data_IF_568851397820
#
_entry.id   IF_568851397820
#
_cell.length_a   1.000
_cell.length_b   1.000
_cell.length_c   1.000
_cell.angle_alpha   90.00
_cell.angle_beta   90.00
_cell.angle_gamma   90.00
#
_symmetry.space_group_name_H-M   'P 1'
#
loop_
_entity.id
_entity.type
_entity.pdbx_description
1 polymer ?
#
# COMPACT_ATOMS: atom_id res chain seq x y z
N UNK A 1 7.00 -3.23 -22.14
CA UNK A 1 5.97 -4.22 -21.15
C UNK A 1 6.10 -3.68 -20.18
N UNK A 2 4.78 -3.55 -19.29
CA UNK A 2 4.74 -3.11 -17.98
C UNK A 2 5.14 -3.88 -17.24
N UNK A 3 5.39 -4.17 -16.04
CA UNK A 3 5.71 -5.20 -15.26
C UNK A 3 5.58 -5.37 -14.04
N UNK A 4 5.16 -5.85 -13.11
CA UNK A 4 4.87 -5.57 -11.18
C UNK A 4 6.03 -5.91 -10.88
N UNK A 5 7.03 -5.89 -10.16
CA UNK A 5 8.50 -6.31 -9.18
C UNK A 5 7.86 -6.42 -7.96
N UNK A 6 7.51 -5.89 -7.36
CA UNK A 6 7.39 -5.83 -5.71
C UNK A 6 5.70 -5.36 -5.29
N UNK A 7 5.59 -5.74 -4.32
CA UNK A 7 4.27 -4.50 -3.36
C UNK A 7 4.59 -4.87 -2.18
N UNK A 8 4.81 -3.87 -1.17
CA UNK A 8 5.29 -3.83 0.31
C UNK A 8 3.75 -3.24 0.87
N UNK A 9 3.38 -4.44 2.28
CA UNK A 9 2.27 -3.88 2.54
C UNK A 9 2.88 -3.92 4.01
N UNK A 10 2.49 -2.82 4.78
CA UNK A 10 2.63 -2.23 6.40
C UNK A 10 1.29 -1.46 7.23
N UNK A 11 1.13 -2.19 8.12
CA UNK A 11 0.23 -1.89 9.16
C UNK A 11 -1.28 -2.31 8.39
N UNK A 12 -1.35 -3.12 7.52
CA UNK A 12 -2.32 -3.38 6.91
C UNK A 12 -3.28 -4.79 7.34
N UNK A 13 -4.45 -5.04 7.96
CA UNK A 13 -5.17 -5.83 8.49
C UNK A 13 -3.96 -6.38 9.66
N UNK A 14 -3.94 -8.11 8.74
CA UNK A 14 -2.96 -8.80 10.22
C UNK A 14 -1.60 -8.34 9.94
N UNK A 15 -1.13 -7.30 9.31
CA UNK A 15 0.56 -7.31 8.73
C UNK A 15 0.79 -6.08 9.65
N UNK A 16 1.65 -6.17 10.83
CA UNK A 16 2.32 -5.47 11.71
C UNK A 16 2.58 -4.12 11.37
N UNK A 17 2.67 -3.12 12.63
CA UNK A 17 3.08 -2.06 12.22
C UNK A 17 4.28 -1.51 12.57
N UNK A 18 5.02 -0.81 11.46
CA UNK A 18 6.58 -0.56 11.82
C UNK A 18 6.89 -1.03 10.22
N UNK A 19 8.35 -0.60 9.59
CA UNK A 19 9.04 -0.89 8.79
C UNK A 19 9.30 -2.70 8.96
N UNK A 20 9.71 -2.74 10.20
CA UNK A 20 10.04 -4.07 10.37
C UNK A 20 9.07 -5.18 10.31
N UNK A 21 7.83 -5.14 10.35
CA UNK A 21 7.22 -5.68 10.06
C UNK A 21 6.37 -5.76 8.56
N UNK A 22 7.02 -5.05 7.82
CA UNK A 22 6.31 -4.93 6.52
C UNK A 22 6.73 -6.13 5.75
N UNK A 23 5.57 -6.74 5.05
CA UNK A 23 5.65 -7.54 4.43
C UNK A 23 6.20 -7.21 2.53
N UNK A 24 6.76 -7.92 1.63
CA UNK A 24 7.23 -7.74 0.39
C UNK A 24 6.59 -8.75 -0.01
N UNK A 25 5.98 -8.61 -1.49
CA UNK A 25 5.53 -9.55 -2.07
C UNK A 25 6.29 -9.47 -3.49
N UNK A 26 7.18 -10.65 -3.75
CA UNK A 26 7.90 -10.09 -5.20
C UNK A 26 7.04 -11.01 -6.27
N UNK A 27 6.60 -10.38 -7.67
CA UNK A 27 6.16 -10.79 -8.57
C UNK A 27 7.10 -11.39 -9.60
N UNK A 28 6.64 -12.84 -9.98
CA UNK A 28 7.21 -13.12 -10.78
C UNK A 28 6.50 -13.11 -12.34
N UNK A 29 7.75 -13.52 -13.19
CA UNK A 29 7.28 -13.34 -14.62
C UNK A 29 7.81 -14.22 -15.42
N UNK A 30 6.42 -15.82 -15.86
CA UNK A 30 5.22 -14.91 -16.59
C UNK A 30 4.25 -15.05 -15.36
N UNK A 31 4.11 -15.54 -14.08
CA UNK A 31 2.90 -16.13 -13.57
C UNK A 31 3.72 -16.18 -11.92
N UNK A 32 2.80 -15.33 -11.41
CA UNK A 32 2.93 -15.69 -10.01
C UNK A 32 1.68 -16.34 -8.94
N UNK A 33 1.59 -17.39 -8.14
CA UNK A 33 0.37 -18.25 -7.59
C UNK A 33 0.55 -17.54 -6.13
N UNK A 34 -0.30 -16.94 -5.41
CA UNK A 34 -0.70 -17.01 -4.07
C UNK A 34 -1.64 -17.91 -3.62
N UNK A 35 -1.09 -18.72 -2.94
CA UNK A 35 -1.57 -19.95 -2.25
C UNK A 35 -1.27 -19.87 -0.40
N UNK A 36 -2.28 -20.47 0.18
CA UNK A 36 -1.82 -20.50 1.30
C UNK A 36 -3.61 -20.95 1.96
N UNK A 37 -3.77 -21.17 3.47
CA UNK A 37 -5.09 -21.72 4.32
C UNK A 37 -5.89 -20.23 3.79
N UNK A 38 -7.16 -20.87 4.45
CA UNK A 38 -8.31 -19.41 4.71
C UNK A 38 -7.79 -18.46 5.92
N UNK A 39 -8.14 -17.36 5.74
CA UNK A 39 -7.60 -16.23 6.36
C UNK A 39 -5.79 -15.63 6.53
N UNK A 40 -5.07 -16.34 5.50
CA UNK A 40 -3.72 -16.11 5.81
C UNK A 40 -3.59 -14.87 4.92
N UNK A 41 -4.40 -13.92 4.92
CA UNK A 41 -4.78 -12.86 3.86
C UNK A 41 -4.19 -12.69 2.23
N UNK A 42 -4.68 -13.76 1.53
CA UNK A 42 -4.10 -13.84 0.22
C UNK A 42 -4.98 -12.83 -0.48
N UNK A 43 -6.52 -13.01 -0.09
CA UNK A 43 -7.30 -11.51 -0.38
C UNK A 43 -6.80 -10.10 0.18
N UNK A 44 -5.85 -9.69 1.12
CA UNK A 44 -5.73 -8.35 1.22
C UNK A 44 -4.22 -8.53 0.49
N UNK A 45 -3.88 -9.29 0.01
CA UNK A 45 -2.72 -8.76 -1.29
C UNK A 45 -3.16 -8.22 -2.56
N UNK A 46 -4.28 -8.80 -3.31
CA UNK A 46 -5.19 -8.48 -3.98
C UNK A 46 -5.95 -6.64 -3.65
N UNK A 47 -6.30 -6.84 -2.57
CA UNK A 47 -7.32 -5.50 -2.11
C UNK A 47 -6.11 -4.33 -2.09
N UNK A 48 -4.71 -4.55 -1.56
CA UNK A 48 -3.81 -3.63 -1.26
C UNK A 48 -3.69 -3.11 -2.98
N UNK A 49 -3.13 -4.57 -4.26
CA UNK A 49 -3.35 -3.76 -5.22
C UNK A 49 -3.74 -3.06 -5.85
N UNK A 50 -5.06 -3.30 -5.53
CA UNK A 50 -6.50 -2.51 -6.15
C UNK A 50 -6.19 -1.15 -5.55
N UNK A 51 -6.17 -0.83 -3.99
CA UNK A 51 -5.52 0.45 -3.05
C UNK A 51 -4.43 1.21 -3.89
N UNK A 52 -3.37 0.91 -3.97
CA UNK A 52 -2.75 1.36 -4.48
C UNK A 52 -2.47 2.21 -5.97
N UNK A 53 -3.20 0.99 -6.92
CA UNK A 53 -3.35 1.58 -8.34
C UNK A 53 -4.50 2.43 -8.06
N UNK A 54 -5.64 2.61 -7.80
CA UNK A 54 -7.05 3.13 -8.14
C UNK A 54 -7.14 4.04 -6.88
N UNK A 55 -6.91 3.49 -5.26
CA UNK A 55 -7.07 4.53 -4.26
C UNK A 55 -8.33 4.28 -3.59
N UNK A 56 -8.94 3.03 -4.48
CA UNK A 56 -10.23 2.16 -3.46
C UNK A 56 -9.91 1.76 -2.74
N UNK A 57 -11.00 2.03 -1.83
CA UNK A 57 -10.66 1.17 -0.26
C UNK A 57 -11.43 -0.97 -0.53
N UNK A 58 -10.99 -1.51 0.39
CA UNK A 58 -11.77 -2.98 -0.12
C UNK A 58 -13.21 -2.66 0.15
N UNK A 59 -14.00 -3.26 -0.06
CA UNK A 59 -15.37 -3.21 0.74
C UNK A 59 -15.88 -3.66 1.90
N UNK A 60 -15.81 -2.35 2.37
CA UNK A 60 -16.06 -2.46 4.34
C UNK A 60 -15.31 -0.80 4.69
N UNK A 61 -15.36 -0.57 5.58
CA UNK A 61 -15.29 0.92 6.39
C UNK A 61 -13.47 0.97 6.34
N UNK A 62 -12.49 1.84 6.34
CA UNK A 62 -11.10 2.15 6.67
C UNK A 62 -10.85 1.75 7.65
N UNK A 63 -11.96 1.28 9.01
CA UNK A 63 -11.12 0.92 9.95
C UNK A 63 -10.98 -0.54 10.09
N UNK A 64 -11.54 -1.36 8.69
CA UNK A 64 -11.05 -2.93 8.42
C UNK A 64 -9.78 -3.18 7.87
N UNK A 65 -9.21 -1.93 6.92
CA UNK A 65 -7.99 -2.36 6.55
C UNK A 65 -6.75 -1.82 7.22
N UNK A 66 -7.12 -0.96 8.04
CA UNK A 66 -5.45 -0.62 8.42
C UNK A 66 -5.73 -1.65 9.79
N UNK A 67 -4.24 -1.97 10.18
CA UNK A 67 -4.04 -2.72 11.59
C UNK A 67 -4.88 -2.38 12.73
N UNK A 68 -5.39 -3.10 13.54
CA UNK A 68 -6.14 -2.38 14.96
C UNK A 68 -5.22 -2.15 15.87
N UNK A 69 -5.57 -1.31 16.00
CA UNK A 69 -4.92 0.18 17.37
C UNK A 69 -4.76 -0.97 18.21
N UNK A 70 -5.43 -1.56 18.84
CA UNK A 70 -5.53 -2.21 20.01
C UNK A 70 -4.39 -3.37 19.90
N UNK A 71 -4.57 -4.23 18.86
CA UNK A 71 -3.81 -5.02 18.67
C UNK A 71 -2.32 -4.72 18.51
N UNK A 72 -1.97 -3.73 18.23
CA UNK A 72 -0.76 -3.14 17.93
C UNK A 72 -0.69 -2.57 19.40
N UNK A 73 -1.07 -2.51 20.51
CA UNK A 73 -1.12 -1.40 21.96
C UNK A 73 -0.30 0.00 21.31
N UNK A 74 -1.14 0.53 20.32
CA UNK A 74 -0.99 1.66 20.20
C UNK A 74 -2.04 2.76 19.83
N UNK A 75 -1.72 4.15 20.28
CA UNK A 75 -2.64 5.18 19.91
C UNK A 75 -3.08 5.72 17.98
N UNK A 76 -1.80 5.46 18.17
CA UNK A 76 -1.77 5.59 16.19
C UNK A 76 -1.18 4.32 15.47
N UNK A 77 -1.78 3.87 14.60
CA UNK A 77 -1.63 3.13 12.87
C UNK A 77 -1.23 3.71 11.92
N UNK A 78 -0.04 3.45 11.39
CA UNK A 78 0.23 4.24 10.17
C UNK A 78 0.35 3.00 9.15
N UNK A 79 -0.34 3.02 8.38
CA UNK A 79 -0.45 1.94 7.22
C UNK A 79 -0.19 2.73 5.97
N UNK A 80 0.72 1.74 4.92
CA UNK A 80 1.13 2.48 4.17
C UNK A 80 1.06 0.70 2.35
N UNK A 81 0.97 1.07 1.32
CA UNK A 81 1.03 0.53 0.42
C UNK A 81 1.79 0.65 -1.03
N UNK A 82 3.41 -0.01 -1.22
CA UNK A 82 3.73 0.78 -2.19
C UNK A 82 4.03 -0.32 -3.25
N UNK A 83 3.83 0.00 -4.35
CA UNK A 83 3.94 -0.61 -5.45
C UNK A 83 5.23 -0.27 -6.72
N UNK A 84 6.37 -1.13 -6.55
CA UNK A 84 7.26 -1.18 -7.79
C UNK A 84 6.99 -1.80 -8.63
N UNK A 85 7.13 -1.36 -10.09
CA UNK A 85 6.69 -1.66 -11.09
C UNK A 85 7.93 -0.92 -12.46
N UNK A 86 7.70 -1.67 -13.32
CA UNK A 86 8.71 -1.30 -14.55
C UNK A 86 7.28 -0.62 -15.50
N UNK A 87 7.43 0.80 -15.86
CA UNK A 87 6.52 1.62 -16.99
C UNK A 87 6.53 0.75 -18.29
N UNK A 88 5.76 1.36 -19.38
CA UNK A 88 6.56 1.15 -20.63
C UNK A 88 7.71 1.40 -21.35
N UNK A 89 8.08 2.66 -20.89
CA UNK A 89 9.32 2.79 -21.12
C UNK A 89 10.76 2.04 -20.73
N UNK A 90 10.01 1.16 -19.73
CA UNK A 90 11.24 0.08 -19.03
C UNK A 90 11.81 1.22 -17.38
N UNK A 91 11.23 2.05 -17.15
CA UNK A 91 11.78 2.90 -16.09
C UNK A 91 11.05 2.11 -14.65
N UNK A 92 11.29 2.29 -13.59
CA UNK A 92 11.19 2.01 -12.35
C UNK A 92 10.90 2.91 -11.71
N UNK A 93 9.11 2.59 -11.71
CA UNK A 93 8.48 3.36 -10.49
C UNK A 93 7.95 2.72 -9.33
N UNK A 94 7.91 3.89 -8.59
CA UNK A 94 7.21 3.43 -7.12
C UNK A 94 6.12 3.62 -6.85
N UNK A 95 5.08 3.23 -6.44
CA UNK A 95 3.69 4.30 -6.05
C UNK A 95 3.76 4.17 -4.76
N UNK A 96 3.29 5.21 -4.21
CA UNK A 96 2.80 4.74 -2.50
C UNK A 96 1.71 5.65 -2.17
N UNK A 97 0.98 4.87 -1.24
CA UNK A 97 -0.38 5.44 -0.35
C UNK A 97 -0.41 4.70 0.76
N UNK A 98 -0.88 5.47 1.61
CA UNK A 98 -0.82 6.02 3.13
C UNK A 98 -2.13 6.45 3.45
N UNK A 99 -2.20 5.68 5.05
CA UNK A 99 -3.48 5.70 5.71
C UNK A 99 -3.18 5.80 7.28
N UNK A 100 -4.00 6.60 7.75
CA UNK A 100 -3.13 6.74 9.20
C UNK A 100 -4.44 6.53 9.63
N UNK A 101 -4.77 6.01 10.94
CA UNK A 101 -5.82 5.82 11.89
C UNK A 101 -5.25 6.33 13.49
N UNK A 102 -6.21 6.90 14.40
CA UNK A 102 -5.99 7.72 15.39
C UNK A 102 -7.05 7.55 16.44
N UNK A 103 -6.77 7.55 17.70
CA UNK A 103 -8.13 7.59 18.41
C UNK A 103 -7.50 9.04 18.79
N UNK A 104 -9.07 9.84 18.47
CA UNK A 104 -9.17 11.23 18.80
C UNK A 104 -9.48 11.41 20.33
N UNK A 105 -9.97 12.31 20.57
CA UNK A 105 -10.50 13.11 21.75
C UNK A 105 -11.98 12.17 21.95
N UNK A 106 -12.64 11.85 23.35
CA UNK A 106 -13.28 10.96 23.97
C UNK A 106 -12.94 9.51 23.17
N UNK A 107 -12.02 8.88 22.75
CA UNK A 107 -12.38 7.41 22.24
C UNK A 107 -12.51 6.94 20.69
N UNK A 108 -13.14 8.12 19.96
CA UNK A 108 -13.33 8.44 18.44
C UNK A 108 -12.44 7.61 17.51
N UNK A 109 -12.60 6.87 17.07
CA UNK A 109 -11.35 6.29 16.40
C UNK A 109 -11.65 7.28 14.83
N UNK A 110 -10.44 8.05 14.04
CA UNK A 110 -10.61 9.03 12.99
C UNK A 110 -9.69 8.00 11.98
N UNK A 111 -10.05 8.19 10.78
CA UNK A 111 -8.81 7.94 9.99
C UNK A 111 -8.53 9.01 8.60
N UNK A 112 -7.37 9.02 8.57
CA UNK A 112 -6.65 10.09 7.33
C UNK A 112 -5.81 9.70 6.48
N UNK A 113 -6.21 9.66 5.52
CA UNK A 113 -5.52 9.32 3.76
C UNK A 113 -4.45 10.42 3.78
N UNK A 114 -3.14 9.88 3.66
CA UNK A 114 -2.30 10.90 2.92
C UNK A 114 -2.67 10.99 1.45
N UNK A 115 -1.49 11.82 1.30
CA UNK A 115 -1.78 12.59 -0.16
C UNK A 115 -0.80 11.27 -1.00
N UNK A 116 -1.02 10.70 -2.37
CA UNK A 116 -0.62 9.57 -2.91
C UNK A 116 0.23 9.96 -3.67
N UNK A 117 1.39 9.38 -3.56
CA UNK A 117 2.79 9.74 -4.67
C UNK A 117 3.56 8.86 -5.43
N UNK A 118 4.23 9.08 -6.13
CA UNK A 118 5.15 8.01 -7.41
C UNK A 118 6.00 8.85 -7.58
N UNK A 119 7.28 8.20 -7.36
CA UNK A 119 8.81 7.91 -7.73
C UNK A 119 8.83 7.24 -8.91
N UNK A 120 9.48 8.03 -9.68
CA UNK A 120 10.35 7.62 -11.16
C UNK A 120 11.71 7.67 -11.13
N UNK A 121 12.05 6.40 -11.28
CA UNK A 121 13.47 6.48 -11.48
C UNK A 121 14.05 7.18 -13.32
N UNK A 122 14.65 8.41 -13.36
CA UNK A 122 15.72 8.83 -14.42
C UNK A 122 16.88 8.50 -14.49
N UNK A 123 17.65 7.86 -13.65
CA UNK A 123 18.90 7.60 -14.05
C UNK A 123 19.34 6.37 -12.56
N UNK A 124 20.02 5.52 -13.04
CA UNK A 124 20.55 4.59 -11.28
C UNK A 124 20.46 5.19 -10.36
N UNK A 125 19.72 5.01 -9.57
CA UNK A 125 19.51 5.34 -8.10
C UNK A 125 19.14 6.90 -8.02
N UNK A 126 19.01 7.79 -9.55
CA UNK A 126 18.14 8.88 -8.91
C UNK A 126 16.84 9.27 -9.22
N UNK A 127 16.00 9.04 -8.31
CA UNK A 127 14.41 9.06 -8.13
C UNK A 127 13.73 10.46 -8.15
N UNK A 128 12.94 10.58 -8.83
CA UNK A 128 12.14 11.59 -9.33
C UNK A 128 10.40 11.59 -8.19
N UNK A 129 10.09 12.34 -7.38
CA UNK A 129 9.02 12.12 -6.57
C UNK A 129 7.61 13.00 -7.29
N UNK A 130 6.80 12.76 -7.63
CA UNK A 130 5.32 13.36 -7.79
C UNK A 130 4.96 13.22 -6.98
N UNK A 131 3.94 13.91 -6.13
CA UNK A 131 2.64 14.07 -5.63
C UNK A 131 1.45 14.12 -6.40
N UNK A 132 0.14 13.25 -6.00
CA UNK A 132 -1.23 12.91 -6.99
C UNK A 132 -1.78 14.30 -7.13
N UNK A 133 -1.40 15.37 -6.68
CA UNK A 133 -1.56 17.11 -7.28
C UNK A 133 -1.27 17.15 -8.64
N UNK A 134 0.20 16.45 -9.44
CA UNK A 134 0.99 17.28 -10.22
C UNK A 134 0.51 15.86 -11.38
N UNK A 135 0.43 14.85 -11.12
CA UNK A 135 0.05 13.56 -11.68
C UNK A 135 -1.04 12.93 -11.43
N UNK A 136 -2.02 12.21 -12.26
CA UNK A 136 -3.60 11.91 -12.19
C UNK A 136 -3.53 10.49 -11.55
N UNK A 137 -3.73 10.07 -10.16
CA UNK A 137 -3.32 8.54 -9.91
C UNK A 137 -4.38 7.79 -9.93
N UNK A 138 -5.48 8.46 -10.43
CA UNK A 138 -6.94 8.24 -10.40
C UNK A 138 -7.33 7.59 -11.54
N UNK A 139 -8.61 6.53 -11.68
CA UNK A 139 -9.36 6.03 -12.62
C UNK A 139 -10.25 7.35 -13.37
N UNK A 140 -10.13 7.45 -14.29
CA UNK A 140 -11.30 8.07 -15.05
C UNK A 140 -12.44 7.58 -14.79
#
# INVERSE_FOLDING_TARGET
MSLLDTVELQGIRSIGVGPQNANVIEFLSPLTIICGPNGAGKTTIIEALKYVTTGELPKGSFQTFIHDMRLADRSRVDASVKLKFKDIRGRSCVVTRRIMQSKGAKGKITNKSEESTIAIEKEPGEWKSLSSKVVDCRKE
#
